data_IF_920068929067
#
_entry.id   IF_920068929067
#
_cell.length_a   1.000
_cell.length_b   1.000
_cell.length_c   1.000
_cell.angle_alpha   90.00
_cell.angle_beta   90.00
_cell.angle_gamma   90.00
#
_symmetry.space_group_name_H-M   'P 1'
#
loop_
_entity.id
_entity.type
_entity.pdbx_description
1 polymer ?
#
# COMPACT_ATOMS: atom_id res chain seq x y z
N UNK A 1 -31.56 6.34 -26.29
CA UNK A 1 -30.77 6.73 -25.84
C UNK A 1 -30.03 6.41 -24.56
N UNK A 2 -28.65 7.21 -23.84
CA UNK A 2 -27.93 6.57 -22.48
C UNK A 2 -28.61 6.95 -21.35
N UNK A 3 -29.11 6.51 -20.64
CA UNK A 3 -29.64 6.86 -19.21
C UNK A 3 -28.48 7.91 -18.61
N UNK A 4 -28.65 8.41 -17.71
CA UNK A 4 -27.69 9.70 -16.75
C UNK A 4 -26.67 8.43 -15.63
N UNK A 5 -27.37 7.23 -15.53
CA UNK A 5 -26.45 6.30 -14.87
C UNK A 5 -25.52 6.02 -15.69
N UNK A 6 -25.91 5.54 -17.06
CA UNK A 6 -24.96 5.21 -17.92
C UNK A 6 -23.86 5.92 -18.21
N UNK A 7 -23.99 7.55 -18.33
CA UNK A 7 -23.16 8.49 -18.64
C UNK A 7 -22.16 8.12 -17.38
N UNK A 8 -22.66 8.41 -16.18
CA UNK A 8 -21.73 8.20 -15.13
C UNK A 8 -20.55 7.09 -15.03
N UNK A 9 -21.29 5.91 -15.56
CA UNK A 9 -20.72 4.44 -15.54
C UNK A 9 -19.43 5.02 -16.96
N UNK A 10 -20.06 5.00 -17.72
CA UNK A 10 -18.61 5.74 -18.88
C UNK A 10 -18.04 6.48 -18.32
N UNK A 11 -18.11 7.68 -17.63
CA UNK A 11 -17.16 8.90 -17.84
C UNK A 11 -16.37 8.25 -16.48
N UNK A 12 -16.88 7.41 -15.46
CA UNK A 12 -16.01 6.49 -14.45
C UNK A 12 -15.14 5.34 -15.27
N UNK A 13 -15.55 4.95 -16.32
CA UNK A 13 -14.84 3.99 -16.65
C UNK A 13 -13.53 4.89 -17.70
N UNK A 14 -14.13 5.30 -18.48
CA UNK A 14 -12.96 6.67 -18.95
C UNK A 14 -11.65 6.78 -18.35
N UNK A 15 -12.43 7.73 -16.93
CA UNK A 15 -11.25 7.73 -16.49
C UNK A 15 -10.00 7.17 -15.93
N UNK A 16 -10.85 5.44 -15.92
CA UNK A 16 -9.88 4.51 -15.58
C UNK A 16 -9.65 3.81 -16.84
N UNK A 17 -9.63 4.49 -18.23
CA UNK A 17 -8.71 3.91 -18.74
C UNK A 17 -9.19 2.78 -19.55
N UNK A 18 -10.58 2.55 -19.06
CA UNK A 18 -11.32 1.41 -19.84
C UNK A 18 -11.63 1.22 -21.22
N UNK A 19 -11.29 0.33 -22.19
CA UNK A 19 -12.09 0.91 -23.66
C UNK A 19 -13.63 1.06 -23.59
N UNK A 20 -14.13 1.77 -24.79
CA UNK A 20 -15.03 2.02 -25.34
C UNK A 20 -16.10 0.58 -25.53
N UNK A 21 -15.36 -0.54 -25.93
CA UNK A 21 -16.08 -2.03 -26.20
C UNK A 21 -16.07 -2.42 -24.75
N UNK A 22 -15.34 -2.32 -23.70
CA UNK A 22 -15.56 -3.17 -22.49
C UNK A 22 -16.51 -2.74 -21.43
N UNK A 23 -16.69 -1.34 -21.77
CA UNK A 23 -17.30 -0.51 -20.78
C UNK A 23 -19.07 -0.85 -21.36
N UNK A 24 -19.16 -1.02 -22.56
CA UNK A 24 -20.37 -1.30 -23.28
C UNK A 24 -20.59 -2.65 -22.71
N UNK A 25 -20.05 -3.25 -22.74
CA UNK A 25 -20.07 -5.11 -22.77
C UNK A 25 -20.52 -4.86 -21.09
N UNK A 26 -19.94 -4.10 -20.48
CA UNK A 26 -20.09 -4.14 -18.70
C UNK A 26 -22.03 -3.34 -18.52
N UNK A 27 -21.98 -2.30 -19.46
CA UNK A 27 -23.48 -1.88 -19.10
C UNK A 27 -24.28 -2.33 -19.76
N UNK A 28 -24.37 -3.03 -20.75
CA UNK A 28 -25.39 -4.18 -21.65
C UNK A 28 -25.76 -2.24 -22.40
N UNK A 29 -24.54 -2.08 -23.23
CA UNK A 29 -25.34 -0.84 -24.24
C UNK A 29 -24.42 -1.46 -25.34
N UNK A 30 -24.58 -0.50 -26.58
CA UNK A 30 -23.90 -0.79 -27.86
C UNK A 30 -22.53 0.21 -27.88
N UNK A 31 -21.63 -0.22 -28.43
CA UNK A 31 -20.28 -0.06 -28.26
C UNK A 31 -20.62 1.63 -28.71
N UNK A 32 -21.09 1.40 -29.93
CA UNK A 32 -21.47 3.32 -30.81
C UNK A 32 -21.99 4.25 -29.83
N UNK A 33 -22.80 3.49 -28.92
CA UNK A 33 -23.14 4.77 -27.85
C UNK A 33 -21.88 5.23 -26.48
N UNK A 34 -21.15 4.47 -26.37
CA UNK A 34 -20.34 4.74 -25.62
C UNK A 34 -19.39 5.64 -26.47
N UNK A 35 -19.11 5.51 -27.76
CA UNK A 35 -17.86 5.94 -28.92
C UNK A 35 -18.32 7.82 -28.82
N UNK A 36 -20.07 7.78 -29.23
CA UNK A 36 -20.09 8.93 -29.46
C UNK A 36 -20.42 9.75 -28.25
N UNK A 37 -20.79 9.43 -26.95
CA UNK A 37 -20.44 9.67 -26.09
C UNK A 37 -19.17 10.47 -25.35
N UNK A 38 -18.31 9.39 -25.36
CA UNK A 38 -17.04 9.86 -25.36
C UNK A 38 -16.47 11.24 -26.32
N UNK A 39 -16.72 10.65 -27.91
CA UNK A 39 -16.47 12.21 -28.15
C UNK A 39 -17.37 13.39 -27.69
N UNK A 40 -18.74 13.47 -27.41
CA UNK A 40 -19.09 14.37 -27.00
C UNK A 40 -18.50 15.22 -25.69
N UNK A 41 -17.76 14.40 -25.27
CA UNK A 41 -17.46 14.74 -23.74
C UNK A 41 -15.60 15.39 -24.41
N UNK A 42 -15.01 15.06 -25.48
CA UNK A 42 -13.83 15.66 -25.76
C UNK A 42 -12.63 14.71 -25.82
N UNK A 43 -12.83 13.24 -25.19
CA UNK A 43 -11.71 12.92 -24.59
C UNK A 43 -11.51 11.82 -26.22
N UNK A 44 -10.26 12.02 -26.36
CA UNK A 44 -9.49 11.03 -27.34
C UNK A 44 -9.38 10.03 -26.84
N UNK A 45 -8.47 8.95 -27.92
CA UNK A 45 -8.68 7.41 -27.70
C UNK A 45 -7.69 7.26 -26.81
N UNK A 46 -6.53 8.03 -27.36
CA UNK A 46 -5.38 8.78 -26.94
C UNK A 46 -5.27 8.92 -25.46
N UNK A 47 -6.13 9.37 -24.68
CA UNK A 47 -6.34 9.79 -23.27
C UNK A 47 -6.72 8.76 -22.43
N UNK A 48 -7.73 8.36 -23.11
CA UNK A 48 -8.04 7.18 -22.66
C UNK A 48 -7.26 5.83 -22.37
N UNK A 49 -5.65 5.27 -23.22
CA UNK A 49 -5.14 4.91 -23.27
C UNK A 49 -3.82 5.31 -22.25
N UNK A 50 -3.84 6.67 -21.85
CA UNK A 50 -2.86 7.23 -20.97
C UNK A 50 -3.65 7.09 -20.04
N UNK A 51 -4.60 7.55 -19.36
CA UNK A 51 -5.46 6.89 -17.92
C UNK A 51 -5.79 5.74 -17.59
N UNK A 52 -5.37 4.70 -18.42
CA UNK A 52 -4.97 2.96 -18.37
C UNK A 52 -3.77 3.02 -17.68
N UNK A 53 -2.85 3.63 -18.24
CA UNK A 53 -1.47 2.89 -17.99
C UNK A 53 -1.44 3.69 -16.52
N UNK A 54 -1.81 5.14 -15.93
CA UNK A 54 -1.59 5.95 -14.91
C UNK A 54 -2.62 5.04 -14.00
N UNK A 55 -3.42 4.61 -14.53
CA UNK A 55 -4.50 3.85 -13.29
C UNK A 55 -3.76 2.52 -13.03
N UNK A 56 -3.17 1.70 -14.03
CA UNK A 56 -2.73 0.33 -13.74
C UNK A 56 -0.98 0.38 -12.80
N UNK A 57 -0.41 1.90 -12.86
CA UNK A 57 0.13 1.90 -11.29
C UNK A 57 -0.05 2.59 -10.63
N UNK A 58 -0.92 3.20 -10.83
CA UNK A 58 -1.76 3.23 -9.37
C UNK A 58 -2.15 1.99 -8.40
N UNK A 59 -2.68 1.44 -9.10
CA UNK A 59 -3.24 0.01 -8.84
C UNK A 59 -2.14 -1.13 -8.39
N UNK A 60 -1.09 -0.69 -8.62
CA UNK A 60 0.26 -2.03 -8.49
C UNK A 60 1.27 -1.13 -7.57
N UNK A 61 0.60 0.65 -7.64
CA UNK A 61 1.80 0.92 -6.34
C UNK A 61 0.26 1.01 -4.46
N UNK A 62 -0.48 0.84 -4.90
CA UNK A 62 -1.73 0.38 -4.02
C UNK A 62 -1.56 -0.63 -3.05
N UNK A 63 -0.59 -2.28 -3.54
CA UNK A 63 -0.60 -3.23 -3.64
C UNK A 63 -1.60 -3.86 -4.28
N UNK A 64 -2.31 -3.84 -5.04
CA UNK A 64 -2.91 -5.04 -6.18
C UNK A 64 -2.11 -5.64 -6.90
N UNK A 65 -2.84 -6.74 -6.75
CA UNK A 65 -1.92 -7.72 -7.47
C UNK A 65 -1.60 -7.76 -8.86
N UNK A 66 -0.68 -8.29 -9.90
CA UNK A 66 -0.32 -8.07 -11.44
C UNK A 66 -1.60 -8.60 -11.83
N UNK A 67 -2.12 -9.50 -11.54
CA UNK A 67 -3.21 -10.61 -11.92
C UNK A 67 -4.42 -10.05 -11.71
N UNK A 68 -4.52 -9.83 -10.99
CA UNK A 68 -5.93 -8.79 -10.51
C UNK A 68 -6.08 -7.44 -11.28
N UNK A 69 -5.06 -6.58 -11.63
CA UNK A 69 -4.83 -5.69 -12.36
C UNK A 69 -5.14 -6.04 -13.80
N UNK A 70 -4.54 -6.98 -14.61
CA UNK A 70 -4.39 -7.62 -15.76
C UNK A 70 -5.83 -8.02 -15.67
N UNK A 71 -6.52 -9.05 -15.05
CA UNK A 71 -8.50 -9.62 -15.27
C UNK A 71 -8.77 -8.43 -15.50
N UNK A 72 -9.20 -7.07 -14.81
CA UNK A 72 -10.27 -6.11 -15.03
C UNK A 72 -9.82 -5.25 -16.02
N UNK A 73 -8.63 -5.85 -17.08
CA UNK A 73 -8.62 -4.82 -18.02
C UNK A 73 -9.08 -5.88 -19.38
N UNK A 74 -8.84 -6.81 -18.89
CA UNK A 74 -9.57 -8.27 -19.96
C UNK A 74 -7.83 -9.11 -20.78
N UNK A 75 -6.70 -8.28 -19.72
CA UNK A 75 -5.71 -8.41 -20.82
C UNK A 75 -4.47 -8.94 -20.27
N UNK A 76 -3.01 -9.75 -20.74
CA UNK A 76 -2.61 -10.88 -19.95
C UNK A 76 -1.38 -9.90 -19.09
N UNK A 77 -1.15 -10.60 -18.24
CA UNK A 77 0.14 -10.11 -17.18
C UNK A 77 1.23 -9.51 -17.72
N UNK A 78 1.75 -10.01 -18.78
CA UNK A 78 2.82 -9.62 -19.15
C UNK A 78 3.18 -8.32 -19.97
N UNK A 79 1.65 -8.22 -20.54
CA UNK A 79 1.24 -7.23 -21.36
C UNK A 79 1.16 -5.72 -20.55
N UNK A 80 0.39 -5.89 -19.29
CA UNK A 80 0.81 -4.84 -18.48
C UNK A 80 2.11 -4.43 -17.89
N UNK A 81 2.54 -4.96 -17.71
CA UNK A 81 4.26 -4.94 -17.45
C UNK A 81 5.23 -4.82 -18.53
N UNK A 82 5.15 -5.12 -19.91
CA UNK A 82 5.90 -4.62 -21.25
C UNK A 82 5.70 -3.24 -21.53
N UNK A 83 4.34 -3.10 -21.78
CA UNK A 83 3.75 -1.59 -21.85
C UNK A 83 4.27 -0.80 -21.14
N UNK A 84 4.01 -0.55 -19.56
CA UNK A 84 4.24 -0.01 -18.12
C UNK A 84 5.79 0.14 -18.39
N UNK A 85 6.60 -0.54 -18.61
CA UNK A 85 8.13 -0.81 -19.33
C UNK A 85 8.72 0.54 -20.38
N UNK A 86 7.77 -0.06 -21.24
CA UNK A 86 8.04 0.88 -22.62
C UNK A 86 8.02 2.12 -22.56
N UNK A 87 6.73 2.44 -21.94
CA UNK A 87 5.45 3.82 -22.20
C UNK A 87 5.72 4.64 -21.24
N UNK A 88 6.34 4.29 -19.82
CA UNK A 88 6.20 4.85 -18.27
C UNK A 88 7.48 4.79 -17.88
N UNK A 89 8.43 4.24 -17.94
CA UNK A 89 9.42 3.94 -17.06
C UNK A 89 9.00 3.54 -15.73
N UNK A 90 8.64 2.44 -15.52
CA UNK A 90 8.12 2.03 -14.55
C UNK A 90 8.53 0.72 -14.08
N UNK A 91 9.41 0.47 -12.74
CA UNK A 91 9.78 -0.17 -12.07
C UNK A 91 9.03 -1.25 -11.13
N UNK A 92 8.87 -2.57 -11.80
CA UNK A 92 7.96 -3.60 -10.80
C UNK A 92 8.02 -3.80 -9.66
N UNK A 93 9.74 -4.28 -9.31
CA UNK A 93 9.59 -4.26 -8.48
C UNK A 93 9.77 -3.38 -7.16
N UNK A 94 9.87 -1.57 -7.38
CA UNK A 94 9.92 -0.75 -6.67
C UNK A 94 8.14 -0.35 -6.10
N UNK A 95 7.25 -0.73 -7.26
CA UNK A 95 5.86 -0.52 -6.83
C UNK A 95 5.16 -1.05 -6.35
N UNK A 96 6.36 -2.43 -6.31
CA UNK A 96 5.67 -3.84 -5.26
C UNK A 96 6.01 -3.33 -3.86
N UNK A 97 7.04 -2.91 -3.52
CA UNK A 97 7.89 -2.94 -2.59
C UNK A 97 6.61 -1.34 -1.63
N UNK A 98 6.24 -0.40 -2.47
CA UNK A 98 5.64 0.86 -2.17
C UNK A 98 4.24 0.00 -2.24
N UNK A 99 3.59 -0.92 -2.56
CA UNK A 99 2.58 -1.73 -2.60
C UNK A 99 2.19 -2.58 -1.34
N UNK A 100 3.42 -2.78 -0.87
CA UNK A 100 3.52 -3.83 0.92
C UNK A 100 3.17 -2.73 1.56
N UNK A 101 4.14 -1.81 1.38
CA UNK A 101 3.86 -0.65 2.83
C UNK A 101 2.22 0.17 2.78
N UNK A 102 1.55 0.42 1.69
CA UNK A 102 0.49 0.59 1.65
C UNK A 102 -0.64 0.03 2.11
N UNK A 103 -0.36 -1.20 1.62
CA UNK A 103 -1.17 -2.09 2.77
C UNK A 103 -1.09 -2.59 3.59
N UNK A 104 0.48 -2.12 4.57
CA UNK A 104 0.76 -2.67 6.04
C UNK A 104 0.15 -1.20 6.34
N UNK A 105 0.48 -0.08 5.83
CA UNK A 105 -0.07 1.11 6.91
C UNK A 105 -1.74 0.55 6.29
N UNK A 106 -2.79 0.56 5.47
CA UNK A 106 -4.10 0.06 5.80
C UNK A 106 -4.12 -0.68 6.17
N UNK A 107 -4.18 -1.66 6.80
CA UNK A 107 -4.49 -2.88 7.73
C UNK A 107 -3.75 -2.28 9.15
N UNK A 108 -2.50 -1.66 9.37
CA UNK A 108 -2.53 -1.00 11.00
C UNK A 108 -3.68 -0.02 10.95
N UNK A 109 -4.22 1.31 10.31
CA UNK A 109 -5.34 1.86 10.02
C UNK A 109 -6.49 1.37 11.04
N UNK A 110 -6.97 -0.19 9.59
CA UNK A 110 -8.07 -0.98 9.96
C UNK A 110 -8.29 -1.45 10.91
N UNK A 111 -7.24 -2.08 11.92
CA UNK A 111 -7.07 -2.75 13.37
C UNK A 111 -6.89 -1.64 14.44
N UNK A 112 -6.77 -0.35 14.22
CA UNK A 112 -6.69 1.13 14.82
C UNK A 112 -5.20 0.98 15.73
N UNK A 113 -4.15 -0.08 15.67
CA UNK A 113 -2.85 0.12 15.74
C UNK A 113 -1.53 1.07 14.81
N UNK A 114 -1.18 1.71 15.98
CA UNK A 114 -0.18 2.87 16.20
C UNK A 114 0.96 2.47 15.37
N UNK A 115 1.66 2.62 14.91
CA UNK A 115 3.24 2.39 14.51
C UNK A 115 3.87 2.59 16.23
N UNK A 116 3.35 3.00 16.63
CA UNK A 116 4.16 2.97 18.49
C UNK A 116 3.91 2.31 18.90
N UNK A 117 2.58 1.24 18.93
CA UNK A 117 2.23 0.10 19.61
C UNK A 117 2.87 -1.33 19.24
N UNK A 118 3.05 -1.19 17.73
CA UNK A 118 4.06 -1.99 16.92
C UNK A 118 5.14 -1.59 17.51
N UNK A 119 5.95 -1.03 17.64
CA UNK A 119 7.37 -0.96 18.31
C UNK A 119 7.26 -1.27 19.65
N UNK A 120 5.96 -1.18 20.61
CA UNK A 120 6.27 -1.32 21.88
C UNK A 120 5.86 -2.80 22.01
N UNK A 121 5.06 -3.71 21.07
CA UNK A 121 5.12 -5.06 21.40
C UNK A 121 5.92 -5.77 20.88
N UNK A 122 7.01 -4.89 20.00
CA UNK A 122 8.36 -5.33 19.46
C UNK A 122 9.40 -5.57 20.52
N UNK A 123 9.73 -3.99 21.50
CA UNK A 123 9.75 -4.18 22.35
C UNK A 123 9.61 -4.82 23.68
N UNK A 124 8.82 -5.22 23.58
CA UNK A 124 8.09 -5.86 24.63
C UNK A 124 8.17 -8.16 24.87
N UNK A 125 8.42 -8.14 22.93
CA UNK A 125 8.34 -9.34 23.09
C UNK A 125 10.12 -9.56 23.16
N UNK A 126 10.92 -8.46 22.33
CA UNK A 126 12.08 -8.77 22.85
C UNK A 126 12.80 -8.89 24.37
N UNK A 127 11.94 -8.04 25.05
CA UNK A 127 12.29 -8.34 26.63
C UNK A 127 11.70 -9.64 26.91
N UNK A 128 10.73 -9.96 26.42
CA UNK A 128 10.74 -11.44 27.12
C UNK A 128 11.39 -12.44 26.60
N UNK A 129 11.91 -12.28 25.61
CA UNK A 129 13.13 -13.28 25.07
C UNK A 129 14.32 -13.22 25.91
N UNK A 130 14.30 -11.73 26.60
CA UNK A 130 16.15 -11.78 26.97
C UNK A 130 15.50 -12.16 28.10
N UNK A 131 14.34 -11.45 29.16
CA UNK A 131 14.18 -12.59 30.40
C UNK A 131 14.16 -13.80 30.41
N UNK A 132 13.95 -14.66 29.09
CA UNK A 132 13.80 -16.12 28.87
C UNK A 132 15.08 -16.41 28.93
N UNK A 133 16.86 -15.70 29.02
CA UNK A 133 17.73 -16.11 28.86
C UNK A 133 18.29 -16.44 27.37
N UNK A 134 17.64 -15.67 26.88
CA UNK A 134 17.76 -16.01 25.14
C UNK A 134 18.88 -14.40 25.09
N UNK A 135 20.36 -14.96 24.24
CA UNK A 135 21.24 -14.19 24.09
C UNK A 135 20.69 -12.62 23.45
N UNK A 136 21.34 -11.59 23.43
CA UNK A 136 21.07 -9.91 22.50
C UNK A 136 21.30 -10.74 21.15
N UNK A 137 22.14 -10.77 20.52
CA UNK A 137 22.71 -11.10 19.76
C UNK A 137 21.89 -12.13 18.77
N UNK A 138 20.84 -13.09 19.79
CA UNK A 138 20.12 -14.13 19.07
C UNK A 138 18.87 -13.61 18.78
N UNK A 139 18.58 -12.84 19.30
CA UNK A 139 17.30 -12.32 19.24
C UNK A 139 18.10 -11.00 17.92
N UNK A 140 18.72 -10.69 17.82
CA UNK A 140 18.84 -9.97 16.73
C UNK A 140 18.90 -10.16 15.79
N UNK A 141 19.39 -11.41 15.60
CA UNK A 141 19.48 -12.56 14.29
C UNK A 141 18.11 -12.93 13.95
N UNK A 142 17.34 -13.27 14.91
CA UNK A 142 15.79 -13.48 14.53
C UNK A 142 15.40 -12.57 14.26
N UNK A 143 15.16 -11.27 14.13
CA UNK A 143 14.42 -10.31 13.72
C UNK A 143 15.26 -9.58 12.88
N UNK A 144 16.49 -10.01 12.40
CA UNK A 144 17.05 -9.13 11.54
C UNK A 144 17.53 -7.73 11.10
N UNK A 145 17.97 -7.36 12.67
CA UNK A 145 18.57 -6.18 13.15
C UNK A 145 19.59 -6.16 13.67
N UNK A 146 20.37 -5.00 14.17
CA UNK A 146 21.81 -4.69 14.73
C UNK A 146 21.82 -5.24 16.48
N UNK A 147 22.30 -5.72 16.83
CA UNK A 147 22.62 -6.13 18.36
C UNK A 147 22.08 -4.84 19.11
N UNK A 148 23.02 -3.76 18.67
CA UNK A 148 23.29 -2.01 19.55
C UNK A 148 21.59 -1.77 19.41
N UNK A 149 20.85 -1.73 18.44
CA UNK A 149 19.38 -1.56 18.40
C UNK A 149 18.42 -2.26 19.62
N UNK A 150 18.79 -3.76 19.51
CA UNK A 150 18.00 -3.94 20.64
C UNK A 150 18.34 -3.94 21.90
N UNK A 151 19.78 -3.71 22.48
CA UNK A 151 20.48 -3.11 23.69
C UNK A 151 19.85 -1.83 23.94
N UNK A 152 19.66 -0.88 23.06
CA UNK A 152 19.14 0.27 23.28
C UNK A 152 17.43 0.59 23.64
N UNK A 153 16.65 -0.37 22.89
CA UNK A 153 15.65 -1.07 23.00
C UNK A 153 15.36 -1.42 24.58
N UNK A 154 15.94 -2.12 24.57
CA UNK A 154 15.79 -3.02 26.18
C UNK A 154 16.40 -2.08 27.42
N UNK A 155 17.52 -1.01 27.20
CA UNK A 155 17.78 -0.23 27.97
C UNK A 155 16.89 0.60 28.25
N UNK A 156 16.62 1.66 27.57
CA UNK A 156 15.24 2.57 27.92
C UNK A 156 13.70 1.69 28.64
N UNK A 157 13.72 0.59 28.56
CA UNK A 157 12.47 0.26 29.20
C UNK A 157 13.15 -0.18 30.52
N UNK A 158 14.08 -0.79 30.72
CA UNK A 158 14.59 -1.18 32.10
C UNK A 158 15.26 0.00 33.21
N UNK A 159 15.50 1.21 32.40
CA UNK A 159 15.63 2.68 32.86
C UNK A 159 14.45 2.85 33.04
N UNK A 160 13.00 2.98 32.71
CA UNK A 160 11.52 3.58 33.41
C UNK A 160 11.28 3.23 34.29
N UNK A 161 11.93 1.46 34.74
CA UNK A 161 11.34 0.73 35.18
C UNK A 161 12.05 1.05 37.05
N UNK A 162 12.68 2.28 37.17
CA UNK A 162 13.73 1.95 38.39
C UNK A 162 12.80 3.21 39.13
N UNK A 163 12.25 3.13 40.40
CA UNK A 163 11.49 4.65 41.06
C UNK A 163 12.95 4.62 41.16
N UNK A 164 12.67 6.10 41.09
CA UNK A 164 13.80 6.95 41.49
C UNK A 164 13.67 7.15 43.17
N UNK A 165 15.42 6.98 43.44
CA UNK A 165 15.40 6.96 44.61
C UNK A 165 15.23 7.97 45.39
N UNK A 166 14.76 7.61 46.59
CA UNK A 166 14.07 8.90 47.45
C UNK A 166 14.89 10.33 47.54
N UNK A 167 14.36 11.44 47.35
CA UNK A 167 14.94 11.98 47.15
C UNK A 167 15.12 12.96 49.31
N UNK A 168 17.20 12.62 49.75
CA UNK A 168 17.17 12.84 50.77
C UNK A 168 17.00 14.71 50.99
N UNK A 169 15.71 14.64 51.68
CA UNK A 169 15.63 16.14 52.30
C UNK A 169 16.63 16.36 53.66
N UNK A 170 17.46 17.29 53.47
CA UNK A 170 18.63 17.75 54.35
C UNK A 170 17.77 18.27 55.46
N UNK A 171 17.95 17.35 56.39
CA UNK A 171 17.43 17.71 58.03
C UNK A 171 18.13 18.60 58.49
N UNK A 172 18.03 19.68 58.41
CA UNK A 172 18.42 21.12 59.33
C UNK A 172 18.01 21.11 60.32
N UNK A 173 19.28 20.80 61.64
CA UNK A 173 18.71 21.17 62.97
C UNK A 173 18.94 22.36 63.73
#
# INVERSE_FOLDING_TARGET
>A
MLTDEQKKLITKGLSKGVADTQIAKSIGVKHMQVYMYRKTLGVSREEVVEARYDTWIRLLESGTELETVAAMYEVKPDSVLSTLYRKRNFSYPEAKKRGQRNVNASLRKALGVTLKDVQEKKVETWLRLFDSGMAIESIADLYDVKPATVRSALRKVTEESVPAPPKQEHFDW
#
